data_IF_647942291370
#
_entry.id   IF_647942291370
#
_cell.length_a   1.000
_cell.length_b   1.000
_cell.length_c   1.000
_cell.angle_alpha   90.00
_cell.angle_beta   90.00
_cell.angle_gamma   90.00
#
_symmetry.space_group_name_H-M   'P 1'
#
loop_
_entity.id
_entity.type
_entity.pdbx_description
1 polymer ?
#
# COMPACT_ATOMS: atom_id res chain seq x y z
N UNK A 1 -32.09 19.87 -11.26
CA UNK A 1 -31.19 19.62 -12.83
C UNK A 1 -29.87 20.89 -12.56
N UNK A 2 -28.61 19.71 -12.54
CA UNK A 2 -27.42 20.84 -12.14
C UNK A 2 -26.27 19.71 -13.05
N UNK A 3 -26.39 19.58 -14.24
CA UNK A 3 -25.51 18.90 -15.26
C UNK A 3 -25.34 19.59 -16.53
N UNK A 4 -25.21 20.62 -16.45
CA UNK A 4 -24.69 21.43 -17.71
C UNK A 4 -23.12 21.21 -17.54
N UNK A 5 -22.68 20.25 -17.52
CA UNK A 5 -21.03 20.28 -17.59
C UNK A 5 -20.76 20.88 -19.23
N UNK A 6 -20.14 22.54 -18.91
CA UNK A 6 -19.32 22.87 -19.58
C UNK A 6 -19.01 21.92 -21.33
N UNK A 7 -19.42 21.93 -22.32
CA UNK A 7 -19.04 21.33 -23.03
C UNK A 7 -17.50 22.15 -23.82
N UNK A 8 -16.15 21.33 -22.83
CA UNK A 8 -15.23 22.25 -22.94
C UNK A 8 -14.75 21.23 -24.44
N UNK A 9 -14.90 22.17 -25.55
CA UNK A 9 -14.17 22.04 -26.96
C UNK A 9 -12.80 21.45 -26.44
N UNK A 10 -12.46 19.98 -26.39
CA UNK A 10 -11.18 19.46 -25.91
C UNK A 10 -10.27 20.19 -27.02
N UNK A 11 -9.22 20.40 -26.94
CA UNK A 11 -8.06 20.89 -27.89
C UNK A 11 -7.07 20.37 -27.83
N UNK A 12 -5.67 19.99 -28.92
CA UNK A 12 -4.69 19.32 -28.44
C UNK A 12 -4.58 18.10 -27.79
N UNK A 13 -3.74 17.52 -26.78
CA UNK A 13 -3.49 16.13 -26.22
C UNK A 13 -4.63 15.48 -25.64
N UNK A 14 -5.80 16.30 -25.07
CA UNK A 14 -6.99 15.70 -24.58
C UNK A 14 -7.66 15.32 -25.74
N UNK A 15 -7.64 16.11 -26.86
CA UNK A 15 -8.56 15.62 -28.15
C UNK A 15 -7.93 14.49 -28.83
N UNK A 16 -6.93 14.47 -28.96
CA UNK A 16 -6.17 13.57 -29.51
C UNK A 16 -6.66 11.78 -28.62
N UNK A 17 -6.81 12.43 -27.19
CA UNK A 17 -6.72 10.68 -26.02
C UNK A 17 -8.23 10.79 -26.74
N UNK A 18 -9.18 11.64 -26.03
CA UNK A 18 -10.90 11.34 -26.94
C UNK A 18 -11.11 10.80 -27.66
N UNK A 19 -10.60 11.00 -29.05
CA UNK A 19 -10.64 10.58 -30.08
C UNK A 19 -9.98 8.79 -30.16
N UNK A 20 -8.71 8.47 -29.46
CA UNK A 20 -8.33 7.57 -29.72
C UNK A 20 -9.24 6.46 -28.84
N UNK A 21 -10.24 6.99 -27.97
CA UNK A 21 -11.34 6.18 -26.97
C UNK A 21 -10.03 5.73 -25.61
N UNK A 22 -8.88 5.95 -25.17
CA UNK A 22 -8.48 5.48 -24.03
C UNK A 22 -8.34 6.58 -22.95
N UNK A 23 -7.82 5.85 -21.68
CA UNK A 23 -7.76 6.35 -20.65
C UNK A 23 -6.32 7.16 -20.21
N UNK A 24 -6.36 8.49 -19.90
CA UNK A 24 -5.07 8.83 -19.37
C UNK A 24 -3.86 7.94 -18.99
N UNK A 25 -4.32 6.70 -18.22
CA UNK A 25 -3.03 5.96 -17.77
C UNK A 25 -2.38 5.03 -18.97
N UNK A 26 -3.38 4.99 -19.98
CA UNK A 26 -2.92 4.11 -21.31
C UNK A 26 -2.42 5.20 -22.15
N UNK A 27 -2.83 6.73 -22.23
CA UNK A 27 -2.55 7.54 -22.67
C UNK A 27 -1.01 7.65 -22.48
N UNK A 28 -1.01 7.75 -20.75
CA UNK A 28 0.78 8.04 -20.46
C UNK A 28 1.50 6.73 -21.01
N UNK A 29 1.46 5.71 -20.81
CA UNK A 29 1.68 4.92 -21.16
C UNK A 29 2.44 5.10 -23.12
N UNK A 30 1.24 5.43 -24.08
CA UNK A 30 1.96 5.64 -25.17
C UNK A 30 3.18 6.59 -25.28
N UNK A 31 2.77 7.37 -24.85
CA UNK A 31 3.74 8.53 -24.73
C UNK A 31 5.01 8.53 -23.82
N UNK A 32 5.29 7.44 -23.46
CA UNK A 32 6.37 7.47 -22.50
C UNK A 32 6.27 8.42 -20.81
N UNK A 33 5.47 9.06 -20.67
CA UNK A 33 5.19 9.72 -19.36
C UNK A 33 4.61 9.21 -18.06
N UNK A 34 4.55 10.18 -16.96
CA UNK A 34 3.75 9.58 -15.60
C UNK A 34 2.58 10.23 -15.96
N UNK A 35 1.35 9.67 -15.51
CA UNK A 35 -0.48 9.51 -15.91
C UNK A 35 -0.31 11.25 -14.87
N UNK A 36 0.47 11.61 -13.75
CA UNK A 36 0.34 13.00 -13.08
C UNK A 36 0.45 13.82 -14.22
N UNK A 37 1.37 13.55 -15.03
CA UNK A 37 1.91 14.64 -16.28
C UNK A 37 0.54 15.09 -17.29
N UNK A 38 0.39 13.60 -17.85
CA UNK A 38 -0.66 13.94 -18.69
C UNK A 38 -1.72 14.65 -18.10
N UNK A 39 -2.31 14.24 -16.96
CA UNK A 39 -2.96 15.52 -15.76
C UNK A 39 -3.23 17.05 -16.35
N UNK A 40 -1.76 17.23 -15.86
CA UNK A 40 -0.86 18.62 -15.76
C UNK A 40 -1.28 19.27 -17.61
N UNK A 41 -0.92 18.11 -18.11
CA UNK A 41 -1.09 18.74 -19.52
C UNK A 41 -2.11 18.99 -20.43
N UNK A 42 -3.21 17.87 -19.89
CA UNK A 42 -4.52 18.35 -20.37
C UNK A 42 -5.34 19.74 -19.62
N UNK A 43 -5.05 19.95 -18.54
CA UNK A 43 -4.96 21.08 -17.87
C UNK A 43 -4.49 22.70 -18.25
N UNK A 44 -3.35 22.54 -18.29
CA UNK A 44 -2.77 23.47 -19.54
C UNK A 44 -1.85 24.06 -18.78
N UNK A 45 -1.46 23.39 -17.43
CA UNK A 45 -0.45 23.28 -16.05
C UNK A 45 0.77 23.21 -16.85
N UNK A 46 1.05 22.53 -17.81
CA UNK A 46 2.75 22.21 -17.92
C UNK A 46 2.75 21.96 -19.56
N UNK A 47 3.89 22.27 -19.90
CA UNK A 47 3.95 22.16 -21.63
C UNK A 47 4.83 20.63 -22.06
N UNK A 48 4.18 20.53 -22.78
CA UNK A 48 4.37 18.86 -23.22
C UNK A 48 5.80 18.61 -23.36
N UNK A 49 6.85 17.54 -22.88
CA UNK A 49 7.93 17.37 -22.89
C UNK A 49 8.24 16.81 -24.64
N UNK A 50 9.33 17.31 -25.31
CA UNK A 50 9.72 17.06 -26.50
C UNK A 50 9.57 15.61 -26.97
N UNK A 51 10.40 14.54 -25.74
CA UNK A 51 9.97 12.96 -26.15
C UNK A 51 8.13 12.93 -26.16
N UNK A 52 7.55 13.25 -26.06
CA UNK A 52 5.93 13.03 -25.79
C UNK A 52 5.44 13.75 -27.12
N UNK A 53 6.12 15.11 -27.57
CA UNK A 53 5.82 16.03 -28.54
C UNK A 53 5.60 14.86 -29.64
N UNK A 54 7.40 14.57 -29.69
CA UNK A 54 7.65 13.60 -31.26
C UNK A 54 6.43 12.27 -31.12
N UNK A 55 5.98 11.78 -30.41
CA UNK A 55 5.03 10.77 -30.11
C UNK A 55 3.57 10.74 -30.47
N UNK A 56 3.20 12.34 -29.94
CA UNK A 56 2.11 12.82 -30.40
C UNK A 56 1.68 13.71 -31.80
N UNK A 57 2.59 13.82 -32.57
CA UNK A 57 2.66 13.96 -33.83
C UNK A 57 2.58 12.99 -35.12
N UNK A 58 3.05 12.49 -34.36
CA UNK A 58 3.50 10.65 -34.77
C UNK A 58 1.89 10.15 -34.84
N UNK A 59 1.28 10.20 -33.78
CA UNK A 59 0.15 9.87 -33.91
C UNK A 59 -1.50 10.19 -34.24
N UNK A 60 -0.85 12.21 -34.33
CA UNK A 60 -1.77 12.57 -35.61
C UNK A 60 -1.50 12.48 -37.34
N UNK A 61 -0.11 12.90 -37.29
CA UNK A 61 -0.23 11.86 -38.47
C UNK A 61 -0.78 11.07 -38.84
N UNK A 62 -0.72 9.92 -38.03
CA UNK A 62 -1.68 8.66 -38.23
C UNK A 62 -2.70 8.67 -38.11
N UNK A 63 -3.41 9.84 -37.73
CA UNK A 63 -4.92 9.90 -37.47
C UNK A 63 -5.30 10.46 -38.79
N UNK A 64 -4.45 11.65 -39.61
CA UNK A 64 -5.03 12.14 -40.59
C UNK A 64 -4.79 11.63 -41.91
N UNK A 65 -3.95 10.25 -41.95
CA UNK A 65 -3.48 10.03 -43.16
C UNK A 65 -4.69 8.41 -43.15
N UNK A 66 -5.18 8.41 -42.08
CA UNK A 66 -6.76 7.32 -41.63
C UNK A 66 -8.13 8.22 -42.32
N UNK A 67 -8.03 9.09 -42.91
CA UNK A 67 -8.91 9.95 -43.10
C UNK A 67 -10.41 9.02 -43.00
N UNK A 68 -10.71 9.23 -41.60
CA UNK A 68 -12.27 8.58 -41.07
C UNK A 68 -12.05 7.15 -41.13
N UNK A 69 -11.92 6.24 -40.21
CA UNK A 69 -12.00 5.54 -40.01
C UNK A 69 -12.63 5.35 -38.31
N UNK A 70 -14.16 5.46 -38.41
CA UNK A 70 -14.59 4.88 -37.29
C UNK A 70 -14.31 3.28 -37.19
N UNK A 71 -13.59 2.71 -37.30
CA UNK A 71 -13.90 1.28 -37.74
C UNK A 71 -12.98 0.29 -37.26
N UNK A 72 -11.34 1.44 -36.71
CA UNK A 72 -10.37 0.28 -36.14
C UNK A 72 -10.66 0.50 -34.67
N UNK A 73 -11.51 -1.52 -34.80
CA UNK A 73 -11.32 -2.31 -33.32
C UNK A 73 -10.25 -1.76 -32.45
N UNK A 74 -11.02 -1.26 -31.26
CA UNK A 74 -9.96 -0.77 -29.97
C UNK A 74 -9.00 -2.21 -29.40
N UNK A 75 -9.67 -3.37 -29.53
CA UNK A 75 -9.51 -4.48 -29.52
C UNK A 75 -7.70 -5.20 -29.65
N UNK A 76 -7.37 -4.77 -30.63
CA UNK A 76 -5.45 -5.39 -31.14
C UNK A 76 -4.51 -4.37 -30.62
N UNK A 77 -4.41 -3.41 -30.06
CA UNK A 77 -3.56 -2.52 -29.58
C UNK A 77 -3.90 -2.00 -27.71
N UNK A 78 -4.20 -3.28 -27.15
CA UNK A 78 -4.67 -3.29 -25.50
C UNK A 78 -3.39 -4.99 -25.62
N UNK A 79 -1.95 -4.19 -25.41
CA UNK A 79 -0.67 -5.11 -24.57
C UNK A 79 -1.70 -6.13 -23.74
N UNK A 80 -1.32 -7.36 -23.80
CA UNK A 80 -1.64 -8.03 -22.88
C UNK A 80 -1.53 -7.56 -21.29
N UNK A 81 -2.59 -7.45 -21.01
CA UNK A 81 -2.54 -6.12 -19.36
C UNK A 81 -2.40 -7.31 -18.24
N UNK A 82 -1.30 -8.74 -18.31
CA UNK A 82 -1.75 -9.37 -16.98
C UNK A 82 -0.79 -8.79 -16.04
N UNK A 83 0.27 -7.98 -16.65
CA UNK A 83 1.33 -7.73 -15.70
C UNK A 83 0.90 -6.32 -15.27
N UNK A 84 0.39 -5.85 -15.61
CA UNK A 84 0.09 -3.82 -14.92
C UNK A 84 -1.15 -4.16 -13.87
N UNK A 85 -2.01 -5.00 -13.52
CA UNK A 85 -2.69 -5.06 -12.72
C UNK A 85 -1.80 -5.43 -11.64
N UNK A 86 -0.99 -6.52 -11.85
CA UNK A 86 -0.06 -7.00 -10.65
C UNK A 86 0.95 -5.70 -10.25
N UNK A 87 1.31 -5.26 -11.09
CA UNK A 87 2.27 -4.39 -10.75
C UNK A 87 1.93 -3.31 -9.87
N UNK A 88 0.61 -3.02 -10.29
CA UNK A 88 -0.56 -1.37 -9.68
C UNK A 88 -0.50 -2.13 -8.64
N UNK A 89 -1.28 -3.22 -8.04
CA UNK A 89 -1.08 -3.65 -6.99
C UNK A 89 -0.02 -3.67 -6.03
N UNK A 90 1.23 -4.08 -6.26
CA UNK A 90 2.51 -4.12 -6.01
C UNK A 90 2.84 -3.10 -5.30
N UNK A 91 2.78 -1.83 -6.15
CA UNK A 91 2.54 -0.40 -5.78
C UNK A 91 2.16 -0.15 -4.70
N UNK A 92 0.53 -0.67 -4.96
CA UNK A 92 -0.39 0.20 -3.84
C UNK A 92 0.51 -0.70 -2.62
N UNK A 93 0.48 -2.20 -2.38
CA UNK A 93 1.09 -2.80 -1.23
C UNK A 93 2.26 -1.90 -0.98
N UNK A 94 3.43 -1.52 -1.66
CA UNK A 94 4.65 -1.26 -0.83
C UNK A 94 4.40 0.04 -0.53
N UNK A 95 3.34 1.02 -1.08
CA UNK A 95 3.10 2.17 -0.58
C UNK A 95 2.14 2.34 0.68
N UNK A 96 1.41 1.33 1.20
CA UNK A 96 0.25 1.04 1.91
C UNK A 96 1.97 0.60 3.67
N UNK A 97 2.65 -0.56 2.62
CA UNK A 97 3.82 -0.93 3.73
C UNK A 97 4.58 0.59 4.00
N UNK A 98 4.77 1.29 3.76
CA UNK A 98 5.69 2.77 3.57
C UNK A 98 4.94 3.48 4.45
N UNK A 99 3.69 3.40 4.63
CA UNK A 99 3.05 4.60 5.10
C UNK A 99 2.39 4.12 6.78
N UNK A 100 2.26 2.76 6.96
CA UNK A 100 2.37 2.22 7.86
C UNK A 100 3.95 2.13 8.94
N UNK A 101 4.96 2.14 8.33
CA UNK A 101 6.01 2.21 8.88
C UNK A 101 6.60 3.89 9.40
N UNK A 102 5.98 4.85 8.38
CA UNK A 102 6.23 5.82 8.88
C UNK A 102 5.11 6.27 10.15
N UNK A 103 4.01 6.17 10.00
CA UNK A 103 3.50 5.97 11.23
C UNK A 103 3.66 5.94 12.82
N UNK A 104 4.41 4.31 12.03
CA UNK A 104 5.20 3.18 13.41
C UNK A 104 5.93 4.47 13.78
N UNK A 105 7.25 4.52 13.04
CA UNK A 105 8.19 5.44 13.46
C UNK A 105 7.49 6.76 14.09
N UNK A 106 6.66 7.24 13.37
CA UNK A 106 6.44 8.69 14.11
C UNK A 106 5.86 8.69 15.73
N UNK A 107 4.84 7.23 15.75
CA UNK A 107 4.30 7.32 17.06
C UNK A 107 5.28 6.72 17.98
N UNK A 108 6.98 5.87 17.54
CA UNK A 108 7.96 5.47 18.69
C UNK A 108 8.80 6.80 19.29
N UNK A 109 8.78 7.67 18.11
CA UNK A 109 9.45 8.89 18.58
C UNK A 109 8.86 9.67 19.13
N UNK A 110 7.11 9.87 19.09
CA UNK A 110 6.41 10.56 20.71
C UNK A 110 6.95 10.14 21.53
N UNK A 111 6.65 8.67 21.97
CA UNK A 111 6.81 7.80 22.96
C UNK A 111 8.39 8.58 23.62
N UNK A 112 9.58 7.88 23.02
CA UNK A 112 10.66 8.14 23.18
C UNK A 112 11.00 9.66 23.66
N UNK A 113 10.57 10.82 22.64
CA UNK A 113 10.53 11.94 23.15
C UNK A 113 9.83 12.76 24.86
N UNK A 114 9.05 11.92 24.89
CA UNK A 114 8.27 11.83 26.23
C UNK A 114 9.00 11.67 27.35
N UNK A 115 9.90 10.33 27.55
CA UNK A 115 10.29 9.43 28.11
C UNK A 115 11.71 10.47 28.31
N UNK A 116 12.57 10.81 27.10
CA UNK A 116 13.45 12.02 27.73
C UNK A 116 12.91 13.08 28.64
N UNK A 117 12.30 13.65 27.82
CA UNK A 117 11.04 14.80 28.70
C UNK A 117 11.20 14.27 30.38
N UNK A 118 10.60 13.62 30.58
CA UNK A 118 10.54 12.84 32.07
C UNK A 118 11.87 12.58 32.82
N UNK A 119 12.80 12.22 31.74
CA UNK A 119 14.27 12.00 32.68
C UNK A 119 14.74 13.44 32.61
N UNK A 120 14.63 14.51 31.95
CA UNK A 120 15.29 15.57 32.22
C UNK A 120 14.45 16.49 33.24
N UNK A 121 13.60 16.27 33.36
CA UNK A 121 12.31 16.48 34.12
C UNK A 121 12.57 16.27 36.20
N UNK A 122 13.23 15.10 35.96
CA UNK A 122 13.65 14.38 37.03
C UNK A 122 14.81 14.95 37.84
N UNK A 123 15.74 15.15 37.02
CA UNK A 123 17.24 15.36 36.51
C UNK A 123 17.22 17.25 37.55
N UNK A 124 16.12 17.63 36.80
CA UNK A 124 15.91 18.95 37.64
C UNK A 124 15.10 18.90 38.74
N UNK A 125 14.48 17.74 39.22
CA UNK A 125 13.83 18.01 40.36
C UNK A 125 15.17 17.57 41.25
N UNK A 126 15.54 16.63 41.24
CA UNK A 126 17.10 16.14 41.95
C UNK A 126 17.71 17.39 42.43
N UNK A 127 18.22 17.91 41.33
CA UNK A 127 19.18 19.54 41.60
C UNK A 127 18.27 19.97 42.40
N UNK A 128 17.23 20.98 42.22
CA UNK A 128 16.64 21.27 43.04
C UNK A 128 16.55 20.95 44.63
N UNK A 129 16.44 19.18 45.33
CA UNK A 129 16.23 19.44 45.93
C UNK A 129 17.91 19.21 46.38
N UNK A 130 18.90 19.15 45.94
CA UNK A 130 20.09 18.82 46.35
C UNK A 130 21.17 20.24 46.61
N UNK A 131 20.28 21.26 45.48
CA UNK A 131 21.31 22.68 45.76
C UNK A 131 20.27 23.96 46.76
N UNK A 132 18.76 23.15 46.95
CA UNK A 132 17.99 23.78 47.00
C UNK A 132 18.33 25.18 48.38
N UNK A 133 19.02 24.82 49.37
CA UNK A 133 19.48 25.21 50.58
C UNK A 133 20.29 27.04 50.29
N UNK A 134 20.31 26.77 48.96
CA UNK A 134 21.25 28.44 48.63
C UNK A 134 19.89 29.14 48.04
N UNK A 135 19.34 29.86 48.92
CA UNK A 135 18.44 30.47 48.33
C UNK A 135 18.89 32.12 47.41
N UNK A 136 18.22 32.23 46.26
CA UNK A 136 18.87 33.59 45.63
C UNK A 136 20.08 33.32 44.35
N UNK A 137 20.79 32.12 44.79
CA UNK A 137 21.39 31.86 43.67
C UNK A 137 21.18 31.67 42.19
N UNK A 138 21.88 32.01 41.79
CA UNK A 138 21.55 32.22 39.85
C UNK A 138 21.18 30.93 39.54
N UNK A 139 22.08 29.82 40.03
CA UNK A 139 21.54 28.46 39.55
C UNK A 139 20.30 27.90 40.22
N UNK A 140 19.50 28.60 41.46
CA UNK A 140 18.08 28.05 41.70
C UNK A 140 17.11 28.30 40.67
N UNK A 141 17.37 29.80 40.42
CA UNK A 141 16.90 30.55 39.58
C UNK A 141 16.47 30.03 37.88
N UNK A 142 17.88 29.48 37.48
CA UNK A 142 17.90 28.57 36.39
C UNK A 142 16.81 27.22 36.26
N UNK A 143 17.10 26.97 37.28
CA UNK A 143 16.48 25.70 37.83
C UNK A 143 15.20 25.52 38.27
N UNK A 144 14.57 26.66 38.46
CA UNK A 144 13.04 26.99 38.57
C UNK A 144 12.68 27.21 37.32
N UNK A 145 13.18 28.14 36.33
CA UNK A 145 12.69 28.49 35.05
C UNK A 145 12.97 26.90 34.32
N UNK A 146 14.05 26.46 34.43
CA UNK A 146 14.28 24.55 33.17
C UNK A 146 12.66 24.28 34.20
N UNK A 147 12.49 24.06 35.70
CA UNK A 147 11.28 23.09 35.66
C UNK A 147 10.14 23.57 35.50
N UNK A 148 9.57 24.92 35.41
CA UNK A 148 8.67 25.28 34.99
C UNK A 148 8.41 25.46 33.12
N UNK A 149 9.35 25.30 32.92
CA UNK A 149 9.38 24.99 31.22
C UNK A 149 9.08 23.73 31.01
N UNK A 150 9.55 22.76 31.37
CA UNK A 150 9.72 21.37 31.11
C UNK A 150 8.48 21.02 31.87
N UNK A 151 7.62 21.44 32.72
CA UNK A 151 6.03 21.27 33.52
C UNK A 151 5.09 21.60 32.42
N UNK A 152 5.58 23.04 31.79
CA UNK A 152 4.59 23.72 30.37
C UNK A 152 4.50 22.48 29.63
N UNK A 153 5.66 21.86 28.95
CA UNK A 153 6.13 20.73 28.16
C UNK A 153 5.03 19.60 28.42
N UNK A 154 5.47 18.88 29.57
CA UNK A 154 4.37 17.96 30.45
C UNK A 154 3.20 18.27 30.33
N UNK A 155 2.75 18.77 30.39
CA UNK A 155 1.01 19.15 30.48
C UNK A 155 0.51 18.95 29.22
N UNK A 156 1.19 19.31 28.21
CA UNK A 156 0.94 18.99 26.71
C UNK A 156 0.89 17.37 26.40
N UNK A 157 1.65 16.79 27.35
CA UNK A 157 1.98 15.26 27.09
C UNK A 157 1.72 14.66 28.21
N UNK A 158 0.42 14.94 28.50
CA UNK A 158 -0.18 14.03 29.76
C UNK A 158 -0.25 12.49 29.79
N UNK A 159 0.47 11.50 30.53
CA UNK A 159 0.09 10.18 31.09
C UNK A 159 -0.97 9.73 30.13
N UNK A 160 -2.27 10.22 30.02
CA UNK A 160 -3.21 9.85 29.80
C UNK A 160 -3.09 9.85 27.61
N UNK A 161 -2.40 11.16 27.15
CA UNK A 161 -2.07 10.87 26.30
C UNK A 161 -1.19 9.93 25.47
N UNK A 162 -0.04 9.58 26.55
CA UNK A 162 1.01 8.53 26.67
C UNK A 162 0.62 7.23 26.29
N UNK A 163 -0.50 6.82 27.04
CA UNK A 163 -1.26 5.41 27.09
C UNK A 163 -1.98 5.65 26.00
N UNK A 164 -2.84 6.56 25.54
CA UNK A 164 -3.26 6.47 23.83
C UNK A 164 -2.38 6.84 22.73
N UNK A 165 -1.16 6.99 22.55
CA UNK A 165 -0.42 6.38 21.87
C UNK A 165 0.67 5.26 21.80
N UNK A 166 0.50 5.04 23.13
CA UNK A 166 1.07 3.33 23.25
C UNK A 166 -0.02 2.39 23.07
N UNK A 167 -0.95 2.74 23.22
CA UNK A 167 -2.20 1.47 22.61
C UNK A 167 -2.49 1.93 21.39
N UNK A 168 -2.28 2.78 20.41
CA UNK A 168 -2.05 3.21 18.79
C UNK A 168 -0.95 1.93 18.49
N UNK A 169 -0.42 2.54 19.31
CA UNK A 169 1.16 1.69 18.84
C UNK A 169 1.31 -0.01 19.07
N UNK A 170 0.89 -0.40 20.13
CA UNK A 170 0.13 -1.27 19.78
C UNK A 170 -1.33 -2.50 18.87
N UNK A 171 -2.09 -1.73 18.87
CA UNK A 171 -2.90 -2.05 17.75
C UNK A 171 -2.67 -1.89 16.58
N UNK A 172 -1.68 -0.77 15.99
CA UNK A 172 -0.89 -0.77 14.65
C UNK A 172 0.02 -2.02 14.50
N UNK A 173 1.03 -2.53 15.49
CA UNK A 173 1.95 -3.83 15.46
C UNK A 173 0.49 -5.11 15.48
N UNK A 174 -0.54 -5.32 15.76
CA UNK A 174 -1.00 -6.38 15.84
C UNK A 174 -1.83 -6.78 14.51
N UNK A 175 -2.23 -5.33 14.13
CA UNK A 175 -2.32 -5.07 12.34
C UNK A 175 -1.71 -5.68 11.55
N UNK A 176 -0.48 -5.21 11.67
CA UNK A 176 0.86 -6.19 10.79
C UNK A 176 1.18 -7.28 11.18
N UNK A 177 1.06 -7.77 12.39
CA UNK A 177 1.15 -9.54 12.44
C UNK A 177 -0.14 -10.01 12.13
N UNK A 178 -1.20 -9.42 11.93
CA UNK A 178 -2.52 -10.22 11.38
C UNK A 178 -2.03 -10.50 9.77
N UNK A 179 -1.90 -9.30 9.22
CA UNK A 179 -1.45 -9.09 7.53
C UNK A 179 -0.50 -10.34 7.26
N UNK A 180 0.84 -9.84 7.88
CA UNK A 180 1.86 -11.18 7.75
C UNK A 180 1.48 -12.49 8.17
N UNK A 181 0.54 -12.72 8.95
CA UNK A 181 -0.16 -14.39 8.88
C UNK A 181 -0.41 -14.75 7.54
N UNK A 182 -1.60 -13.62 7.57
CA UNK A 182 -2.64 -13.88 6.02
C UNK A 182 -1.30 -14.06 4.86
N UNK A 183 -0.32 -13.36 4.92
CA UNK A 183 0.05 -13.46 3.46
C UNK A 183 0.98 -14.78 3.65
N UNK A 184 1.41 -14.82 4.90
CA UNK A 184 2.34 -16.87 5.00
C UNK A 184 1.02 -17.33 4.54
N UNK A 185 -0.09 -17.62 5.10
CA UNK A 185 -1.27 -18.85 4.47
C UNK A 185 -1.56 -18.59 3.26
N UNK A 186 -1.63 -17.47 3.26
CA UNK A 186 -1.61 -17.74 1.04
C UNK A 186 -0.58 -17.89 0.75
N UNK A 187 0.67 -17.70 0.86
CA UNK A 187 1.87 -18.11 0.08
C UNK A 187 2.03 -19.79 0.46
N UNK A 188 1.58 -20.54 1.45
CA UNK A 188 1.65 -21.73 1.65
C UNK A 188 0.56 -22.33 0.80
N UNK A 189 -0.53 -21.75 0.61
CA UNK A 189 -1.65 -22.19 -0.60
C UNK A 189 -1.28 -22.64 -2.02
N UNK A 190 -0.82 -21.32 -1.72
CA UNK A 190 -0.17 -20.95 -3.53
C UNK A 190 0.56 -21.73 -3.94
N UNK A 191 1.79 -21.83 -3.36
CA UNK A 191 2.70 -22.95 -3.53
C UNK A 191 2.12 -24.37 -2.83
N UNK A 192 1.62 -24.72 -2.22
CA UNK A 192 1.14 -26.34 -2.27
C UNK A 192 -0.20 -26.13 -2.73
N UNK A 193 -0.50 -26.37 -4.19
CA UNK A 193 -1.75 -26.44 -4.72
C UNK A 193 -2.17 -27.93 -4.10
N UNK A 194 -3.89 -27.39 -3.73
CA UNK A 194 -4.30 -28.30 -2.96
C UNK A 194 -3.75 -29.88 -3.35
N UNK A 195 -3.58 -30.86 -2.63
CA UNK A 195 -3.19 -31.93 -2.91
C UNK A 195 -3.87 -32.47 -3.78
N UNK A 196 -3.34 -33.04 -5.03
CA UNK A 196 -4.05 -33.68 -6.02
C UNK A 196 -5.53 -34.38 -5.16
N UNK A 197 -6.39 -34.56 -6.25
CA UNK A 197 -7.34 -35.23 -5.78
C UNK A 197 -7.28 -37.40 -5.48
N UNK A 198 -6.16 -37.49 -6.05
CA UNK A 198 -5.60 -38.94 -6.23
C UNK A 198 -5.22 -39.16 -4.87
N UNK A 199 -4.65 -38.08 -3.86
CA UNK A 199 -4.20 -38.18 -2.44
C UNK A 199 -5.40 -38.29 -1.60
N UNK A 200 -6.35 -38.28 -1.98
CA UNK A 200 -8.08 -37.66 -0.77
C UNK A 200 -8.11 -39.78 -0.52
N UNK A 201 -7.62 -40.39 -1.21
CA UNK A 201 -8.03 -41.96 -1.18
C UNK A 201 -6.96 -42.86 -0.07
N UNK A 202 -5.85 -41.55 0.48
CA UNK A 202 -5.29 -42.09 1.83
C UNK A 202 -5.49 -41.25 2.38
N UNK A 203 -6.14 -40.62 2.77
CA UNK A 203 -6.73 -39.60 3.73
C UNK A 203 -6.98 -40.57 5.41
N UNK A 204 -8.09 -41.55 5.31
CA UNK A 204 -8.38 -42.42 5.84
C UNK A 204 -7.11 -43.15 6.71
N UNK A 205 -6.07 -43.77 5.69
CA UNK A 205 -5.04 -44.63 6.38
C UNK A 205 -4.18 -43.90 6.90
N UNK A 206 -3.97 -42.75 7.03
CA UNK A 206 -3.71 -41.58 7.90
C UNK A 206 -3.81 -41.78 9.21
N UNK A 207 -5.27 -41.75 9.36
CA UNK A 207 -5.83 -41.64 10.50
C UNK A 207 -6.35 -42.61 11.76
N UNK A 208 -5.56 -43.81 10.67
CA UNK A 208 -6.02 -45.24 11.47
C UNK A 208 -7.41 -45.70 11.77
N UNK A 209 -8.24 -45.12 10.47
CA UNK A 209 -9.54 -45.61 10.57
C UNK A 209 -10.31 -46.57 9.76
N UNK A 210 -8.99 -47.02 8.98
CA UNK A 210 -9.46 -47.93 8.01
C UNK A 210 -7.78 -49.31 8.24
N UNK A 211 -7.94 -50.34 8.16
CA UNK A 211 -6.84 -50.85 7.93
C UNK A 211 -6.28 -50.83 6.71
N UNK A 212 -4.91 -51.55 6.84
CA UNK A 212 -4.30 -51.66 5.27
C UNK A 212 -4.97 -52.10 4.21
N UNK A 213 -5.88 -53.06 4.55
CA UNK A 213 -6.19 -54.28 3.74
C UNK A 213 -7.68 -53.84 2.81
N UNK A 214 -8.45 -52.78 4.13
CA UNK A 214 -9.67 -52.22 3.38
C UNK A 214 -9.38 -51.02 2.30
N UNK A 215 -8.39 -50.40 2.31
CA UNK A 215 -7.48 -49.16 1.67
C UNK A 215 -7.46 -50.35 0.16
N UNK A 216 -6.55 -51.27 0.60
CA UNK A 216 -6.22 -52.09 -0.79
C UNK A 216 -7.81 -52.32 -1.62
N UNK A 217 -8.77 -52.85 -0.97
CA UNK A 217 -9.53 -52.95 -1.95
C UNK A 217 -10.68 -52.15 -2.34
N UNK A 218 -10.44 -50.95 -1.65
CA UNK A 218 -11.54 -49.80 -1.94
C UNK A 218 -10.24 -49.27 -3.36
N UNK A 219 -8.73 -48.98 -3.13
CA UNK A 219 -7.87 -48.93 -4.46
C UNK A 219 -8.39 -49.87 -5.56
N UNK A 220 -8.66 -51.09 -5.67
CA UNK A 220 -8.94 -52.01 -6.67
C UNK A 220 -10.49 -51.82 -7.12
N UNK A 221 -11.03 -51.35 -6.23
CA UNK A 221 -12.53 -51.57 -6.78
C UNK A 221 -13.05 -50.14 -7.46
N UNK A 222 -11.67 -49.24 -6.88
CA UNK A 222 -12.03 -47.92 -7.73
C UNK A 222 -11.39 -48.23 -9.40
N UNK A 223 -10.22 -49.13 -9.16
CA UNK A 223 -9.59 -49.11 -10.55
C UNK A 223 -10.62 -49.75 -11.54
N UNK A 224 -11.72 -50.80 -10.66
CA UNK A 224 -12.02 -51.65 -11.99
C UNK A 224 -13.55 -50.53 -12.11
N UNK A 225 -14.44 -49.86 -11.36
CA UNK A 225 -14.39 -48.62 -12.29
C UNK A 225 -14.79 -47.73 -13.33
N UNK A 226 -13.28 -47.41 -12.88
CA UNK A 226 -12.27 -46.20 -14.18
C UNK A 226 -11.79 -47.16 -15.60
N UNK A 227 -12.14 -48.42 -15.38
CA UNK A 227 -11.06 -49.38 -16.40
C UNK A 227 -13.10 -49.71 -17.65
N UNK A 228 -14.02 -48.86 -17.14
CA UNK A 228 -15.21 -48.84 -18.24
C UNK A 228 -15.58 -48.05 -18.68
N UNK A 229 -14.94 -47.68 -20.08
CA UNK A 229 -15.37 -46.87 -21.08
C UNK A 229 -13.70 -46.56 -22.25
N UNK A 230 -13.99 -48.05 -22.88
CA UNK A 230 -13.43 -47.76 -24.21
C UNK A 230 -14.55 -48.27 -25.25
#
# INVERSE_FOLDING_TARGET
>A
MKMLKKIIVLRGPAALRVRMGVTQEVFAQYLGIATSTVSMIESGQRPVPMKALIKLTEIEMAFARQGSLAAMAPALLTPASGGWEQEKEKRRHNSRVMSVGQVKYRLQKMVACYEELMKNFSWVQLGMELHGQMEGSMAQAAMVRANFALKAKLRRCDPAQQAKLRARLAMLEIRIAEREARELTQNITANNPAPDKSMAVLQPLLKGELSAFECLQQMEAARLRSGMDV
#
